data_IF_226443063954
#
_entry.id   IF_226443063954
#
_cell.length_a   1.000
_cell.length_b   1.000
_cell.length_c   1.000
_cell.angle_alpha   90.00
_cell.angle_beta   90.00
_cell.angle_gamma   90.00
#
_symmetry.space_group_name_H-M   'P 1'
#
loop_
_entity.id
_entity.type
_entity.pdbx_description
1 polymer ?
#
# COMPACT_ATOMS: atom_id res chain seq x y z
N UNK A 1 0.22 13.13 21.65
CA UNK A 1 1.44 12.60 21.88
C UNK A 1 1.83 11.80 20.28
N UNK A 2 2.99 12.66 19.34
CA UNK A 2 3.00 11.93 18.57
C UNK A 2 4.52 11.11 18.47
N UNK A 3 3.85 9.69 18.42
CA UNK A 3 4.87 8.83 17.91
C UNK A 3 5.71 8.61 16.77
N UNK A 4 7.14 9.18 16.63
CA UNK A 4 7.83 9.43 15.66
C UNK A 4 8.82 8.48 15.13
N UNK A 5 8.66 7.50 14.55
CA UNK A 5 9.32 6.17 14.31
C UNK A 5 10.29 6.53 13.63
N UNK A 6 10.25 7.66 12.72
CA UNK A 6 11.44 8.01 11.99
C UNK A 6 13.03 7.71 12.65
N UNK A 7 13.09 8.14 13.57
CA UNK A 7 14.04 8.57 14.26
C UNK A 7 14.75 7.14 14.55
N UNK A 8 13.98 5.66 14.44
CA UNK A 8 14.74 4.67 14.83
C UNK A 8 15.45 4.41 13.61
N UNK A 9 16.45 3.75 13.43
CA UNK A 9 17.37 2.87 12.37
C UNK A 9 16.65 1.57 11.74
N UNK A 10 16.83 1.02 10.55
CA UNK A 10 15.91 0.40 10.07
C UNK A 10 14.98 0.43 9.03
N UNK A 11 14.45 -0.61 8.29
CA UNK A 11 13.69 -0.77 7.01
C UNK A 11 12.71 0.25 7.45
N UNK A 12 11.87 0.57 6.09
CA UNK A 12 10.32 1.53 6.21
C UNK A 12 9.41 0.14 6.82
N UNK A 13 9.50 -1.01 6.92
CA UNK A 13 8.62 -2.35 7.20
C UNK A 13 8.78 -2.52 8.85
N UNK A 14 9.70 -2.60 9.44
CA UNK A 14 10.05 -2.64 10.87
C UNK A 14 9.39 -1.31 11.64
N UNK A 15 9.05 -0.32 10.89
CA UNK A 15 8.17 1.21 11.55
C UNK A 15 7.62 0.52 11.17
N UNK A 16 6.27 0.12 10.17
CA UNK A 16 4.93 -0.35 10.19
C UNK A 16 5.02 -1.01 10.81
N UNK A 17 5.53 -2.46 11.28
CA UNK A 17 5.06 -3.40 11.97
C UNK A 17 5.38 -2.63 13.40
N UNK A 18 6.10 -1.77 14.02
CA UNK A 18 5.93 -1.00 15.43
C UNK A 18 4.90 -0.02 14.90
N UNK A 19 4.70 1.03 14.27
CA UNK A 19 3.34 1.89 13.88
C UNK A 19 2.10 0.83 14.35
N UNK A 20 1.90 -0.63 13.70
CA UNK A 20 1.11 -1.19 13.50
C UNK A 20 0.51 -1.42 15.04
N UNK A 21 2.26 -1.47 15.96
CA UNK A 21 1.33 -2.39 17.52
C UNK A 21 1.36 -1.00 18.35
N UNK A 22 1.54 -0.05 17.74
CA UNK A 22 1.51 1.32 18.86
C UNK A 22 -0.06 2.18 18.32
N UNK A 23 -0.32 2.30 16.81
CA UNK A 23 -1.56 3.29 16.44
C UNK A 23 -2.69 2.28 16.32
N UNK A 24 -2.58 0.75 16.87
CA UNK A 24 -3.63 -0.09 16.02
C UNK A 24 -4.51 -0.05 17.74
N UNK A 25 -3.62 0.12 18.99
CA UNK A 25 -4.38 0.06 20.30
C UNK A 25 -5.63 0.95 20.63
N UNK A 26 -5.32 2.36 19.95
CA UNK A 26 -6.17 3.21 20.29
C UNK A 26 -7.26 3.63 19.03
N UNK A 27 -6.96 3.51 18.23
CA UNK A 27 -7.78 4.55 17.12
C UNK A 27 -8.58 2.85 16.59
N UNK A 28 -8.39 1.60 16.38
CA UNK A 28 -9.69 1.05 16.55
C UNK A 28 -10.67 0.55 17.35
N UNK A 29 -10.32 0.96 18.56
CA UNK A 29 -11.67 0.50 19.47
C UNK A 29 -13.11 1.60 19.65
N UNK A 30 -12.64 2.97 18.95
CA UNK A 30 -13.35 4.11 18.51
C UNK A 30 -14.70 3.82 18.61
N UNK A 31 -14.29 3.28 16.93
CA UNK A 31 -15.61 3.51 15.87
C UNK A 31 -16.41 1.86 16.10
N UNK A 32 -15.53 0.49 15.45
CA UNK A 32 -16.57 -0.54 15.45
C UNK A 32 -16.82 -1.18 16.31
N UNK A 33 -16.10 -0.42 17.54
CA UNK A 33 -16.62 -1.45 18.65
C UNK A 33 -18.19 -0.77 19.46
N UNK A 34 -17.79 0.99 18.63
CA UNK A 34 -19.32 2.02 19.01
C UNK A 34 -20.27 1.04 18.03
N UNK A 35 -20.46 0.06 17.14
CA UNK A 35 -21.41 -0.38 16.50
C UNK A 35 -21.12 0.65 15.12
N UNK A 36 -20.21 1.01 14.96
CA UNK A 36 -20.20 1.87 13.49
C UNK A 36 -19.11 1.83 12.30
N UNK A 37 -19.16 2.20 11.18
CA UNK A 37 -18.04 2.43 10.28
C UNK A 37 -17.16 3.42 10.36
N UNK A 38 -16.13 3.47 10.38
CA UNK A 38 -14.99 4.57 10.11
C UNK A 38 -15.61 5.54 8.91
N UNK A 39 -15.63 7.01 9.42
CA UNK A 39 -15.87 7.59 8.34
C UNK A 39 -14.79 7.72 7.29
N UNK A 40 -14.79 8.08 5.71
CA UNK A 40 -13.65 8.60 5.35
C UNK A 40 -12.66 9.44 5.72
N UNK A 41 -13.32 10.91 6.02
CA UNK A 41 -12.45 11.65 7.06
C UNK A 41 -11.71 11.09 8.10
N UNK A 42 -11.91 9.97 9.27
CA UNK A 42 -11.67 9.71 10.02
C UNK A 42 -10.84 8.55 9.37
N UNK A 43 -10.79 7.48 8.55
CA UNK A 43 -9.96 7.14 7.80
C UNK A 43 -8.22 7.25 6.96
N UNK A 44 -9.17 8.72 6.60
CA UNK A 44 -7.75 9.42 5.59
C UNK A 44 -7.02 10.03 6.80
N UNK A 45 -7.50 10.89 7.99
CA UNK A 45 -6.53 11.04 9.08
C UNK A 45 -6.26 10.20 9.72
N UNK A 46 -6.60 8.65 9.87
CA UNK A 46 -5.54 7.57 10.37
C UNK A 46 -4.47 7.03 9.45
N UNK A 47 -5.00 7.16 8.49
CA UNK A 47 -4.10 6.79 7.32
C UNK A 47 -2.48 7.88 7.47
N UNK A 48 -2.67 9.40 7.34
CA UNK A 48 -1.88 10.45 6.90
C UNK A 48 -1.12 10.11 8.61
N UNK A 49 -1.63 10.19 9.99
CA UNK A 49 -0.87 9.80 11.22
C UNK A 49 -0.07 8.84 10.65
N UNK A 50 -0.63 7.54 10.49
CA UNK A 50 0.20 6.57 10.32
C UNK A 50 1.43 6.77 9.57
N UNK A 51 0.98 7.19 8.63
CA UNK A 51 2.31 7.16 6.83
C UNK A 51 3.33 8.21 7.96
N UNK A 52 2.90 8.97 8.53
CA UNK A 52 3.56 10.15 9.24
C UNK A 52 4.80 9.87 9.96
N UNK A 53 3.99 9.23 10.84
CA UNK A 53 4.86 7.94 11.90
C UNK A 53 6.04 7.28 10.82
N UNK A 54 5.76 6.42 10.37
CA UNK A 54 6.70 5.64 9.48
C UNK A 54 7.64 5.97 8.23
N UNK A 55 6.93 7.14 7.66
CA UNK A 55 7.77 8.23 6.63
C UNK A 55 8.69 9.22 7.22
N UNK A 56 7.90 9.90 8.36
CA UNK A 56 8.09 11.06 8.71
C UNK A 56 7.26 12.26 8.47
N UNK A 57 7.38 13.70 8.21
CA UNK A 57 6.56 14.76 8.11
C UNK A 57 6.10 14.52 6.63
N UNK A 58 5.29 15.14 6.08
CA UNK A 58 5.05 15.34 4.39
C UNK A 58 6.32 15.85 3.78
N UNK A 59 7.20 14.62 3.09
CA UNK A 59 8.42 14.80 2.52
C UNK A 59 7.69 15.59 1.25
N UNK A 60 7.62 17.18 0.96
CA UNK A 60 7.37 17.74 0.06
C UNK A 60 8.16 17.29 -1.25
N UNK A 61 7.15 16.78 -2.24
CA UNK A 61 7.27 15.93 -3.14
C UNK A 61 7.02 14.63 -3.08
N UNK A 62 6.80 13.62 -1.79
CA UNK A 62 6.24 12.16 -1.68
C UNK A 62 5.19 11.89 -2.81
N UNK A 63 5.56 11.61 -4.60
CA UNK A 63 4.18 11.19 -5.04
C UNK A 63 3.92 9.61 -5.46
N UNK A 64 4.81 8.85 -4.73
CA UNK A 64 4.18 7.25 -4.49
C UNK A 64 2.89 7.23 -4.31
N UNK A 65 1.90 6.06 -5.03
CA UNK A 65 0.04 5.75 -5.15
C UNK A 65 0.10 5.75 -3.66
N UNK A 66 -0.61 6.45 -3.41
CA UNK A 66 -1.05 6.12 -1.74
C UNK A 66 -1.85 4.16 -1.37
N UNK A 67 -2.68 4.05 -2.21
CA UNK A 67 -2.90 2.33 -2.76
C UNK A 67 -1.52 1.43 -2.68
N UNK A 68 -1.01 2.02 -3.34
CA UNK A 68 0.42 1.06 -3.99
C UNK A 68 1.44 1.31 -2.22
N UNK A 69 1.78 2.59 -1.37
CA UNK A 69 2.64 2.38 -0.06
C UNK A 69 1.75 1.49 0.50
N UNK A 70 0.41 1.39 0.51
CA UNK A 70 -0.56 0.53 1.90
C UNK A 70 0.05 -0.58 1.24
N UNK A 71 -0.06 -0.86 0.05
CA UNK A 71 0.38 -2.63 -0.34
C UNK A 71 1.29 -3.17 -0.25
N UNK A 72 2.48 -2.24 -0.97
CA UNK A 72 4.07 -2.82 -0.45
C UNK A 72 4.73 -2.47 0.54
N UNK A 73 4.28 -1.38 1.39
CA UNK A 73 5.43 -0.51 2.54
C UNK A 73 4.88 -0.46 3.51
N UNK A 74 3.49 0.23 3.91
CA UNK A 74 3.24 -0.25 5.34
C UNK A 74 2.20 -1.14 5.97
N UNK A 75 1.63 -1.80 5.07
CA UNK A 75 1.10 -2.97 5.37
C UNK A 75 -0.89 -2.91 5.23
N UNK A 76 -1.15 -3.59 5.76
CA UNK A 76 -2.94 -3.73 6.46
C UNK A 76 -3.16 -2.83 7.62
N UNK A 77 -1.85 -2.78 8.20
CA UNK A 77 -2.05 -1.69 9.61
C UNK A 77 -2.17 -0.61 9.27
N UNK A 78 -1.68 -0.18 7.72
CA UNK A 78 -2.24 1.29 7.55
C UNK A 78 -3.55 1.54 7.31
N UNK A 79 -4.45 0.52 7.59
CA UNK A 79 -6.33 0.78 7.08
C UNK A 79 -7.04 0.88 8.20
N UNK A 80 -7.88 2.13 8.91
CA UNK A 80 -8.32 1.76 9.96
C UNK A 80 -9.59 0.85 10.05
N UNK A 81 -9.75 0.89 8.43
CA UNK A 81 -11.45 -0.38 7.75
C UNK A 81 -11.06 -1.37 8.19
N UNK A 82 -9.77 -1.43 7.38
CA UNK A 82 -9.68 -3.24 8.31
C UNK A 82 -9.08 -3.91 9.32
N UNK A 83 -8.44 -2.62 10.01
CA UNK A 83 -7.98 -2.88 10.95
C UNK A 83 -8.74 -3.22 12.27
N UNK A 84 -10.49 -2.28 12.36
CA UNK A 84 -10.92 -2.36 13.35
C UNK A 84 -11.88 -3.67 12.91
N UNK A 85 -12.44 -3.97 11.63
CA UNK A 85 -12.60 -5.37 11.16
C UNK A 85 -12.31 -6.64 11.43
N UNK A 86 -10.85 -6.62 11.27
CA UNK A 86 -10.11 -8.04 11.80
C UNK A 86 -10.30 -7.98 13.11
N UNK A 87 -10.02 -7.30 14.13
CA UNK A 87 -9.98 -6.78 15.67
C UNK A 87 -11.40 -7.34 16.03
N UNK A 88 -12.72 -6.77 15.41
CA UNK A 88 -14.22 -7.25 15.71
C UNK A 88 -14.44 -8.95 14.89
N UNK A 89 -13.14 -8.89 14.31
CA UNK A 89 -13.67 -10.49 13.61
C UNK A 89 -12.82 -11.57 15.27
N UNK A 90 -11.90 -11.57 15.07
CA UNK A 90 -10.95 -12.22 16.32
C UNK A 90 -11.81 -11.83 17.83
N UNK A 91 -12.13 -10.70 17.67
CA UNK A 91 -13.21 -10.71 19.56
C UNK A 91 -14.40 -11.81 19.22
N UNK A 92 -15.01 -11.68 18.07
CA UNK A 92 -16.55 -12.69 18.15
C UNK A 92 -15.79 -14.23 17.83
N UNK A 93 -14.50 -13.96 17.48
CA UNK A 93 -14.39 -15.94 17.35
C UNK A 93 -13.41 -16.32 18.42
N UNK A 94 -13.05 -15.06 19.50
CA UNK A 94 -12.56 -15.56 20.87
C UNK A 94 -13.70 -16.04 21.68
N UNK A 95 -14.86 -15.10 21.46
CA UNK A 95 -16.30 -14.81 22.61
C UNK A 95 -16.72 -16.49 21.85
N UNK A 96 -16.64 -16.66 21.22
CA UNK A 96 -17.56 -17.68 20.16
C UNK A 96 -16.55 -19.18 20.98
N UNK A 97 -15.09 -19.10 20.75
CA UNK A 97 -14.45 -20.03 21.77
C UNK A 97 -14.50 -20.45 23.21
N UNK A 98 -14.79 -19.61 23.86
CA UNK A 98 -15.21 -19.15 25.33
C UNK A 98 -16.34 -19.83 25.66
N UNK A 99 -17.60 -19.01 24.87
CA UNK A 99 -18.81 -19.76 24.84
C UNK A 99 -19.05 -21.18 24.98
N UNK A 100 -18.47 -21.99 23.73
CA UNK A 100 -18.52 -23.18 23.69
C UNK A 100 -17.86 -23.97 24.59
N UNK A 101 -16.75 -23.77 25.06
CA UNK A 101 -15.98 -24.19 25.87
C UNK A 101 -16.69 -23.73 27.35
N UNK A 102 -17.57 -23.40 27.62
CA UNK A 102 -18.70 -23.03 28.94
C UNK A 102 -20.18 -23.77 28.61
N UNK A 103 -19.70 -24.60 27.85
CA UNK A 103 -21.18 -25.58 26.98
C UNK A 103 -22.65 -24.91 26.51
N UNK A 104 -22.01 -23.57 25.90
CA UNK A 104 -23.26 -22.46 25.77
C UNK A 104 -22.68 -22.10 24.37
N UNK A 105 -23.93 -23.04 22.84
CA UNK A 105 -23.32 -23.06 21.71
C UNK A 105 -23.89 -21.34 21.15
N UNK A 106 -22.68 -20.76 20.50
CA UNK A 106 -22.40 -19.41 19.93
C UNK A 106 -23.65 -19.34 19.33
N UNK A 107 -24.36 -19.93 18.30
CA UNK A 107 -25.26 -19.74 17.17
C UNK A 107 -26.57 -19.15 18.21
N UNK A 108 -26.71 -19.70 19.49
CA UNK A 108 -28.00 -18.94 19.92
C UNK A 108 -27.95 -17.43 19.86
N UNK A 109 -27.03 -17.06 20.01
CA UNK A 109 -26.70 -15.16 19.67
C UNK A 109 -26.52 -14.65 18.37
N UNK A 110 -27.96 -14.24 18.21
CA UNK A 110 -27.73 -13.52 16.25
C UNK A 110 -26.69 -12.38 16.08
N UNK A 111 -25.04 -13.40 16.10
CA UNK A 111 -23.83 -11.75 15.37
C UNK A 111 -24.98 -10.74 14.65
N UNK A 112 -25.05 -11.59 13.43
CA UNK A 112 -25.31 -10.75 12.25
C UNK A 112 -26.80 -9.97 12.42
N UNK A 113 -27.69 -10.52 13.49
CA UNK A 113 -28.56 -8.98 13.91
C UNK A 113 -28.12 -8.02 14.55
N UNK A 114 -26.48 -8.18 14.89
CA UNK A 114 -26.37 -6.76 15.95
C UNK A 114 -25.57 -5.13 15.03
N UNK A 115 -25.72 -4.76 16.13
CA UNK A 115 -25.09 -2.97 15.14
C UNK A 115 -23.41 -3.56 14.77
N UNK A 116 -23.19 -4.52 15.41
CA UNK A 116 -21.43 -4.41 15.23
C UNK A 116 -21.45 -5.48 14.08
N UNK A 117 -22.52 -6.43 13.61
CA UNK A 117 -22.11 -7.24 12.47
C UNK A 117 -22.63 -6.56 11.34
N UNK A 118 -23.28 -5.45 11.56
CA UNK A 118 -24.29 -4.47 10.09
C UNK A 118 -22.53 -3.76 9.87
N UNK A 119 -21.89 -3.64 10.92
CA UNK A 119 -20.76 -2.42 10.50
C UNK A 119 -19.54 -3.51 10.25
N UNK A 120 -19.35 -4.35 10.24
CA UNK A 120 -18.61 -5.59 9.87
C UNK A 120 -18.73 -5.84 8.45
N UNK A 121 -20.29 -6.43 8.23
CA UNK A 121 -20.43 -6.52 7.20
C UNK A 121 -20.30 -5.26 5.95
N UNK A 122 -20.28 -4.22 6.50
CA UNK A 122 -20.08 -2.96 5.26
C UNK A 122 -18.80 -3.03 5.45
N UNK A 123 -17.42 -3.32 5.62
CA UNK A 123 -16.26 -3.41 5.85
C UNK A 123 -15.83 -4.90 4.75
N UNK A 124 -16.48 -5.99 5.31
CA UNK A 124 -16.03 -7.18 4.43
C UNK A 124 -17.10 -6.82 2.46
N UNK A 125 -17.82 -6.06 2.78
CA UNK A 125 -18.12 -5.89 1.55
C UNK A 125 -17.26 -5.30 0.63
N UNK A 126 -16.42 -3.89 1.43
CA UNK A 126 -15.91 -3.31 0.82
C UNK A 126 -14.63 -4.22 0.14
N UNK A 127 -14.21 -5.73 0.77
CA UNK A 127 -13.46 -6.48 -0.27
C UNK A 127 -14.25 -7.51 -0.89
N UNK A 128 -15.39 -7.64 -1.23
CA UNK A 128 -15.76 -8.33 -1.50
C UNK A 128 -16.56 -10.27 -0.89
N UNK A 129 -16.41 -9.92 0.42
CA UNK A 129 -17.00 -10.69 1.31
C UNK A 129 -18.36 -10.48 1.95
N UNK A 130 -19.24 -11.89 1.36
CA UNK A 130 -20.60 -11.69 1.34
C UNK A 130 -21.03 -12.72 2.75
N UNK A 131 -22.05 -12.22 2.84
CA UNK A 131 -22.59 -13.60 4.64
C UNK A 131 -22.78 -14.93 3.71
N UNK A 132 -22.77 -15.92 4.39
CA UNK A 132 -23.27 -16.94 3.96
C UNK A 132 -24.38 -17.39 4.42
N UNK A 133 -25.36 -17.20 3.39
CA UNK A 133 -27.02 -17.81 3.95
C UNK A 133 -27.10 -18.90 5.16
N UNK A 134 -27.91 -18.81 5.79
CA UNK A 134 -28.26 -19.65 6.77
C UNK A 134 -26.76 -20.05 8.08
N UNK A 135 -25.80 -19.54 8.01
CA UNK A 135 -24.42 -20.16 8.35
C UNK A 135 -24.34 -18.35 9.62
N UNK A 136 -24.04 -19.14 10.97
CA UNK A 136 -23.94 -17.89 11.87
C UNK A 136 -22.24 -17.54 11.62
N UNK A 137 -22.15 -16.18 11.83
CA UNK A 137 -20.62 -15.69 11.17
C UNK A 137 -19.72 -15.95 10.73
N UNK A 138 -20.80 -16.24 9.04
CA UNK A 138 -19.71 -16.96 7.90
C UNK A 138 -19.88 -16.34 6.76
N UNK A 139 -18.80 -15.71 6.14
CA UNK A 139 -18.50 -15.47 4.89
C UNK A 139 -17.90 -15.75 3.67
N UNK A 140 -18.08 -15.37 2.32
CA UNK A 140 -17.36 -16.29 0.98
C UNK A 140 -17.03 -14.90 0.10
N UNK A 141 -15.62 -14.84 -0.26
CA UNK A 141 -15.22 -14.65 -1.77
C UNK A 141 -15.20 -15.68 -2.42
N UNK A 142 -15.68 -15.49 -4.02
CA UNK A 142 -15.48 -16.68 -4.83
C UNK A 142 -15.43 -18.35 -4.00
N UNK A 143 -14.27 -18.97 -3.75
CA UNK A 143 -14.43 -20.52 -3.13
C UNK A 143 -13.49 -20.10 -2.01
N UNK A 144 -13.49 -19.17 -1.53
CA UNK A 144 -12.85 -19.00 0.19
C UNK A 144 -13.80 -18.50 0.95
N UNK A 145 -13.84 -19.17 2.42
CA UNK A 145 -14.96 -18.96 3.19
C UNK A 145 -13.89 -18.54 4.34
N UNK A 146 -14.30 -18.15 5.21
CA UNK A 146 -14.29 -17.56 6.74
C UNK A 146 -15.01 -17.49 7.67
N UNK A 147 -15.06 -18.97 8.16
CA UNK A 147 -16.32 -19.18 9.62
C UNK A 147 -15.64 -18.70 10.66
N UNK A 148 -16.29 -18.28 11.78
CA UNK A 148 -15.99 -17.89 13.08
C UNK A 148 -15.60 -19.05 13.77
N UNK A 149 -16.92 -20.04 13.40
CA UNK A 149 -17.18 -21.22 14.14
C UNK A 149 -15.80 -22.57 13.21
N UNK A 150 -14.96 -22.36 12.32
CA UNK A 150 -14.26 -22.92 12.31
C UNK A 150 -12.79 -23.47 13.11
N UNK A 151 -12.06 -24.56 12.86
CA UNK A 151 -11.04 -24.95 13.84
C UNK A 151 -10.22 -23.41 13.67
N UNK A 152 -9.14 -23.03 14.67
CA UNK A 152 -7.96 -22.25 15.35
C UNK A 152 -7.17 -22.06 13.37
N UNK A 153 -6.33 -23.12 13.04
CA UNK A 153 -6.11 -22.92 11.56
C UNK A 153 -6.59 -22.70 10.64
N UNK A 154 -7.92 -22.96 10.04
CA UNK A 154 -9.11 -22.50 9.13
C UNK A 154 -9.08 -21.19 9.25
N UNK A 155 -9.09 -20.63 10.95
CA UNK A 155 -9.90 -18.92 10.83
C UNK A 155 -8.31 -18.55 10.62
N UNK A 156 -7.44 -19.17 10.89
CA UNK A 156 -6.30 -18.19 10.49
C UNK A 156 -5.72 -18.20 8.88
N UNK A 157 -6.09 -19.86 8.31
CA UNK A 157 -6.08 -19.51 6.65
C UNK A 157 -7.16 -18.26 6.27
N UNK A 158 -8.21 -18.32 6.46
CA UNK A 158 -9.24 -17.42 6.61
C UNK A 158 -9.39 -15.90 6.64
N UNK A 159 -8.18 -15.35 7.47
CA UNK A 159 -7.52 -14.24 7.98
C UNK A 159 -6.62 -13.95 6.57
N UNK A 160 -5.84 -15.19 6.69
CA UNK A 160 -4.72 -14.93 5.52
C UNK A 160 -5.19 -14.55 4.03
N UNK A 161 -6.49 -15.23 3.92
CA UNK A 161 -7.63 -14.90 2.49
C UNK A 161 -8.32 -13.81 2.76
N UNK A 162 -8.67 -13.34 3.84
CA UNK A 162 -8.98 -11.53 3.71
C UNK A 162 -7.81 -10.68 3.35
N UNK A 163 -7.06 -10.75 3.95
CA UNK A 163 -5.54 -10.19 4.13
C UNK A 163 -5.21 -9.83 2.32
N UNK A 164 -5.49 -11.25 1.68
CA UNK A 164 -5.33 -11.22 0.26
C UNK A 164 -6.32 -10.71 -0.55
N UNK A 165 -7.17 -11.13 0.03
CA UNK A 165 -8.58 -9.40 -0.41
C UNK A 165 -8.34 -8.37 -0.57
N UNK A 166 -8.08 -7.95 0.51
CA UNK A 166 -8.19 -6.28 1.01
C UNK A 166 -6.23 -5.92 0.07
N UNK A 167 -5.31 -6.94 0.20
CA UNK A 167 -4.28 -6.72 -0.63
C UNK A 167 -4.69 -6.38 -2.53
N UNK A 168 -5.94 -7.00 -3.11
CA UNK A 168 -6.29 -7.10 -4.35
C UNK A 168 -7.03 -5.95 -4.31
N UNK A 169 -7.98 -5.20 -3.47
CA UNK A 169 -8.63 -4.08 -3.33
C UNK A 169 -7.54 -2.68 -3.19
N UNK A 170 -6.57 -2.61 -2.77
CA UNK A 170 -5.35 -1.90 -2.90
C UNK A 170 -4.67 -1.81 -4.10
N UNK A 171 -4.59 -2.34 -4.91
CA UNK A 171 -3.90 -2.63 -5.76
C UNK A 171 -5.35 -2.17 -7.42
N UNK A 172 -6.24 -2.80 -6.67
CA UNK A 172 -7.51 -1.80 -7.49
C UNK A 172 -7.96 -0.51 -7.65
N UNK A 173 -7.78 0.31 -7.02
CA UNK A 173 -7.89 1.55 -6.53
C UNK A 173 -7.33 1.83 -7.03
N UNK A 174 -5.48 1.96 -6.76
CA UNK A 174 -4.36 2.63 -7.87
C UNK A 174 -4.80 2.41 -9.07
N UNK A 175 -5.20 0.97 -9.42
CA UNK A 175 -5.94 0.98 -11.33
C UNK A 175 -7.08 1.88 -11.11
N UNK A 176 -7.84 2.08 -10.82
CA UNK A 176 -8.55 3.06 -10.97
C UNK A 176 -8.18 4.36 -10.45
N UNK A 177 -7.20 4.93 -10.37
CA UNK A 177 -6.87 6.54 -10.23
C UNK A 177 -6.83 6.93 -11.74
N UNK A 178 -6.77 8.23 -11.88
CA UNK A 178 -6.18 9.13 -12.87
C UNK A 178 -4.92 9.18 -12.93
N UNK A 179 -4.34 8.51 -12.46
CA UNK A 179 -2.91 8.88 -11.96
C UNK A 179 -2.05 8.07 -13.40
N UNK A 180 -1.42 8.44 -14.30
CA UNK A 180 -0.39 8.04 -15.33
C UNK A 180 0.48 6.82 -15.34
N UNK A 181 0.16 6.50 -14.24
CA UNK A 181 1.47 5.01 -13.90
C UNK A 181 0.14 4.32 -14.23
N UNK A 182 -1.20 4.44 -13.29
CA UNK A 182 -2.29 3.41 -13.61
C UNK A 182 -3.02 3.78 -14.79
N UNK A 183 -3.11 4.70 -15.66
CA UNK A 183 -3.50 4.94 -16.98
C UNK A 183 -2.48 3.33 -17.99
N UNK A 184 -1.55 3.72 -17.67
CA UNK A 184 -0.17 2.81 -18.57
C UNK A 184 -0.88 1.20 -17.74
N UNK A 185 -0.47 0.79 -16.83
CA UNK A 185 -1.23 -0.60 -16.47
C UNK A 185 -2.42 -0.92 -17.11
N UNK A 186 -3.41 0.06 -16.81
CA UNK A 186 -5.07 -0.44 -17.86
C UNK A 186 -4.29 -0.49 -19.20
N UNK A 187 -3.60 0.29 -20.06
CA UNK A 187 -3.63 -0.13 -20.85
C UNK A 187 -2.53 -1.38 -21.77
N UNK A 188 -1.74 -1.62 -20.31
CA UNK A 188 -1.03 -3.18 -20.28
C UNK A 188 -1.83 -4.34 -19.85
N UNK A 189 -3.04 -3.89 -19.41
CA UNK A 189 -4.00 -4.99 -19.45
C UNK A 189 -3.60 -5.45 -17.94
N UNK A 190 -3.08 -4.73 -16.84
CA UNK A 190 -3.22 -5.11 -15.32
C UNK A 190 -4.16 -5.74 -14.71
N UNK A 191 -4.39 -7.09 -14.40
CA UNK A 191 -5.74 -7.04 -13.29
C UNK A 191 -4.84 -7.73 -11.53
N UNK A 192 -5.91 -7.22 -10.76
CA UNK A 192 -5.31 -7.36 -9.37
C UNK A 192 -6.12 -8.57 -9.26
N UNK A 193 -4.35 -9.78 -9.87
CA UNK A 193 -4.85 -10.74 -8.50
C UNK A 193 -4.34 -10.80 -7.39
N UNK A 194 -3.76 -12.08 -7.09
CA UNK A 194 -3.69 -12.47 -5.54
C UNK A 194 -1.99 -13.07 -5.99
N UNK A 195 -1.98 -13.65 -7.11
CA UNK A 195 -0.59 -14.08 -7.89
C UNK A 195 0.59 -12.50 -8.26
N UNK A 196 0.00 -12.10 -8.96
CA UNK A 196 0.43 -10.43 -8.82
C UNK A 196 1.27 -9.96 -7.68
N UNK A 197 0.18 -9.55 -6.75
CA UNK A 197 0.16 -9.24 -5.53
C UNK A 197 1.22 -9.89 -4.89
N UNK A 198 1.38 -11.11 -4.39
CA UNK A 198 2.37 -11.39 -3.56
C UNK A 198 3.97 -11.53 -4.33
N UNK A 199 3.50 -11.48 -5.83
CA UNK A 199 4.78 -11.06 -6.61
C UNK A 199 5.42 -9.89 -5.98
N UNK A 200 4.49 -8.68 -6.54
CA UNK A 200 5.32 -7.18 -5.65
C UNK A 200 5.56 -7.48 -4.64
N UNK A 201 4.94 -8.04 -3.66
CA UNK A 201 5.35 -7.89 -2.12
C UNK A 201 6.62 -8.58 -2.10
N UNK A 202 6.99 -9.66 -2.68
CA UNK A 202 8.59 -10.43 -2.59
C UNK A 202 9.52 -9.25 -3.20
N UNK A 203 9.69 -9.33 -4.67
CA UNK A 203 10.06 -7.97 -5.18
C UNK A 203 10.08 -6.82 -4.28
N UNK A 204 9.28 -6.24 -3.53
CA UNK A 204 9.67 -5.10 -3.07
C UNK A 204 10.39 -5.40 -1.37
N UNK A 205 10.03 -6.76 -1.20
CA UNK A 205 11.17 -7.47 0.39
C UNK A 205 12.80 -7.40 0.05
N UNK A 206 13.43 -7.51 -1.03
CA UNK A 206 14.77 -7.34 -1.56
C UNK A 206 15.16 -6.16 -1.94
N UNK A 207 14.15 -5.26 -2.59
CA UNK A 207 14.37 -4.10 -2.99
C UNK A 207 15.12 -2.72 -1.69
N UNK A 208 15.86 -1.82 -2.25
CA UNK A 208 15.76 -0.78 -1.19
C UNK A 208 15.15 0.27 -1.30
N UNK A 209 14.80 1.20 -0.11
CA UNK A 209 13.60 2.28 -0.13
C UNK A 209 13.15 2.52 -1.49
N UNK A 210 14.61 3.65 -2.15
CA UNK A 210 14.37 4.31 -3.39
C UNK A 210 13.52 3.39 -4.44
N UNK A 211 13.88 2.36 -4.49
CA UNK A 211 13.32 1.64 -5.51
C UNK A 211 11.93 1.03 -5.51
N UNK A 212 11.72 0.67 -4.10
CA UNK A 212 9.92 0.56 -3.44
C UNK A 212 9.31 1.72 -3.85
N UNK A 213 9.98 3.04 -3.73
CA UNK A 213 9.52 4.07 -4.18
C UNK A 213 9.34 4.09 -5.25
N UNK A 214 9.78 4.07 -6.55
CA UNK A 214 9.69 3.59 -7.96
C UNK A 214 8.83 2.71 -8.35
N UNK A 215 8.89 1.39 -7.42
CA UNK A 215 7.32 0.79 -7.49
C UNK A 215 5.91 0.75 -7.15
N UNK A 216 6.19 2.02 -6.06
CA UNK A 216 4.90 2.85 -6.12
C UNK A 216 4.76 4.15 -6.77
N UNK A 217 5.59 4.40 -8.07
CA UNK A 217 5.20 5.48 -8.58
C UNK A 217 5.91 6.92 -7.75
N UNK A 218 6.91 6.62 -6.97
CA UNK A 218 7.51 7.97 -6.50
C UNK A 218 8.80 8.30 -6.89
N UNK A 219 9.04 8.17 -8.08
CA UNK A 219 9.70 9.45 -9.23
C UNK A 219 9.20 10.72 -9.47
N UNK A 220 9.99 11.80 -8.77
CA UNK A 220 9.34 13.14 -9.07
C UNK A 220 10.32 13.29 -10.01
N UNK A 221 10.14 14.48 -10.98
CA UNK A 221 11.43 14.97 -11.70
C UNK A 221 10.63 16.61 -12.04
N UNK A 222 11.91 17.31 -12.50
CA UNK A 222 11.63 18.87 -12.10
C UNK A 222 10.73 18.84 -13.42
N UNK A 223 10.29 18.36 -14.38
CA UNK A 223 8.69 18.40 -15.05
C UNK A 223 7.50 19.09 -14.59
N UNK A 224 7.90 18.83 -13.75
CA UNK A 224 6.48 18.89 -12.22
C UNK A 224 6.83 19.93 -11.33
N UNK A 225 7.94 19.32 -10.34
CA UNK A 225 8.22 20.34 -9.35
C UNK A 225 8.58 21.61 -9.60
N UNK A 226 8.13 22.27 -10.11
CA UNK A 226 8.41 23.88 -9.86
C UNK A 226 7.92 24.84 -9.16
N UNK A 227 8.22 24.71 -7.44
CA UNK A 227 7.48 25.39 -6.87
C UNK A 227 7.02 26.91 -6.87
N UNK A 228 7.40 27.49 -7.34
CA UNK A 228 7.25 28.57 -8.00
C UNK A 228 7.58 29.05 -9.34
N UNK A 229 7.26 29.12 -10.70
CA UNK A 229 8.18 29.33 -12.28
C UNK A 229 7.77 28.33 -13.14
N UNK A 230 7.83 28.76 -13.86
CA UNK A 230 8.01 28.31 -15.49
C UNK A 230 8.20 26.80 -15.74
N UNK A 231 7.64 25.84 -16.08
CA UNK A 231 7.88 24.78 -16.72
C UNK A 231 9.17 24.54 -17.18
N UNK A 232 10.22 23.67 -16.42
CA UNK A 232 11.30 23.72 -16.71
C UNK A 232 11.79 23.20 -18.24
N UNK A 233 12.35 23.48 -19.42
CA UNK A 233 12.44 23.20 -20.90
C UNK A 233 13.77 22.76 -20.81
N UNK A 234 14.73 22.53 -19.81
CA UNK A 234 16.30 21.91 -19.43
C UNK A 234 16.10 21.12 -18.63
N UNK A 235 17.08 19.79 -18.54
CA UNK A 235 17.28 18.98 -17.42
C UNK A 235 18.29 19.39 -16.68
N UNK A 236 18.27 19.72 -15.37
CA UNK A 236 19.37 20.05 -14.85
C UNK A 236 20.47 19.25 -14.53
N UNK A 237 20.22 17.65 -15.18
CA UNK A 237 21.29 16.77 -14.75
C UNK A 237 22.06 16.74 -15.44
N UNK A 238 21.50 16.78 -17.44
CA UNK A 238 22.62 16.65 -18.34
C UNK A 238 22.98 18.26 -19.35
N UNK A 239 22.12 19.33 -18.55
CA UNK A 239 22.02 20.42 -19.64
C UNK A 239 21.18 20.48 -20.59
N UNK A 240 20.78 19.21 -21.18
CA UNK A 240 19.79 19.61 -22.57
C UNK A 240 18.19 20.07 -22.06
N UNK A 241 18.30 20.81 -23.04
CA UNK A 241 17.28 21.77 -23.72
C UNK A 241 15.54 20.49 -24.04
N UNK A 242 15.52 19.78 -22.61
CA UNK A 242 14.22 18.67 -22.48
C UNK A 242 13.48 19.30 -21.28
N UNK A 243 12.49 18.79 -21.49
CA UNK A 243 11.43 18.82 -20.09
C UNK A 243 12.13 17.33 -19.20
N UNK A 244 12.19 17.56 -18.11
CA UNK A 244 13.06 16.30 -17.24
C UNK A 244 11.84 15.18 -17.03
N UNK A 245 11.22 14.99 -17.63
CA UNK A 245 10.46 13.52 -17.55
C UNK A 245 10.71 12.61 -17.14
N UNK A 246 10.34 11.30 -16.11
CA UNK A 246 10.61 10.23 -15.50
C UNK A 246 10.89 9.28 -16.42
N UNK A 247 10.63 9.85 -17.98
CA UNK A 247 11.13 9.08 -19.09
C UNK A 247 12.88 9.50 -19.59
N UNK A 248 12.69 10.40 -19.49
CA UNK A 248 14.01 11.60 -19.84
C UNK A 248 15.08 10.63 -18.51
N UNK A 249 14.49 11.05 -17.32
CA UNK A 249 15.39 10.96 -16.25
C UNK A 249 16.26 9.29 -16.19
N UNK A 250 15.09 8.63 -16.53
CA UNK A 250 15.34 7.15 -16.29
C UNK A 250 16.16 6.15 -17.11
N UNK A 251 16.06 7.19 -18.76
CA UNK A 251 16.34 6.09 -20.27
C UNK A 251 17.02 7.17 -20.95
N UNK A 252 17.09 8.40 -20.63
CA UNK A 252 18.09 9.38 -21.66
C UNK A 252 18.49 10.10 -21.30
N UNK A 253 18.72 10.65 -19.78
CA UNK A 253 19.40 11.32 -19.00
C UNK A 253 21.00 11.03 -19.57
N UNK A 254 22.24 11.52 -20.04
CA UNK A 254 23.63 11.41 -19.92
C UNK A 254 23.95 11.23 -18.75
N UNK A 255 23.25 12.02 -18.04
CA UNK A 255 24.45 12.34 -16.56
C UNK A 255 23.80 10.83 -15.55
N UNK A 256 23.39 9.70 -16.11
CA UNK A 256 22.78 8.37 -15.68
C UNK A 256 23.48 7.41 -16.76
N UNK A 257 24.09 7.66 -17.48
CA UNK A 257 24.23 6.54 -18.42
C UNK A 257 24.72 5.19 -17.95
N UNK A 258 25.80 5.54 -17.40
CA UNK A 258 26.48 4.78 -16.17
C UNK A 258 26.07 3.43 -15.87
N UNK A 259 24.63 4.52 -14.97
CA UNK A 259 23.75 3.69 -14.27
C UNK A 259 23.24 2.53 -14.67
N UNK A 260 22.81 3.16 -16.62
CA UNK A 260 22.08 2.00 -17.45
C UNK A 260 22.67 0.75 -18.15
N UNK A 261 24.24 1.38 -18.10
CA UNK A 261 24.86 0.52 -18.91
C UNK A 261 24.38 -0.98 -19.34
N UNK A 262 23.94 -1.62 -17.96
CA UNK A 262 23.55 -3.29 -18.26
C UNK A 262 21.94 -3.35 -17.98
N UNK A 263 21.20 -2.33 -18.30
CA UNK A 263 20.05 -2.26 -18.06
C UNK A 263 18.86 -1.62 -18.96
N UNK A 264 19.01 -2.53 -20.14
CA UNK A 264 18.35 -1.70 -21.23
C UNK A 264 16.62 -0.86 -20.93
N UNK A 265 16.45 -0.21 -21.59
CA UNK A 265 14.70 0.25 -21.66
C UNK A 265 13.56 -0.86 -22.09
N UNK A 266 12.99 -1.29 -20.76
CA UNK A 266 12.01 -2.26 -21.65
C UNK A 266 11.08 -2.01 -22.52
N UNK A 267 10.36 -2.78 -23.11
CA UNK A 267 9.04 -2.83 -24.35
C UNK A 267 8.13 -2.48 -23.30
N UNK A 268 7.79 -2.74 -22.21
CA UNK A 268 6.20 -2.28 -21.17
C UNK A 268 6.52 -1.10 -21.09
N UNK A 269 6.23 -0.18 -21.49
CA UNK A 269 5.81 1.28 -20.89
C UNK A 269 6.07 1.57 -19.45
N UNK A 270 4.61 0.69 -18.86
CA UNK A 270 4.46 0.03 -17.76
C UNK A 270 5.88 -0.09 -17.01
N UNK A 271 6.69 -1.20 -17.35
CA UNK A 271 7.58 -1.26 -16.58
C UNK A 271 9.02 0.01 -17.24
N UNK A 272 8.81 0.73 -17.73
CA UNK A 272 9.55 1.74 -18.12
C UNK A 272 9.84 3.01 -16.77
N UNK A 273 8.01 2.74 -16.74
CA UNK A 273 7.66 3.49 -15.19
C UNK A 273 7.88 3.37 -14.09
N UNK A 274 7.52 1.92 -13.78
CA UNK A 274 7.37 1.57 -12.07
C UNK A 274 8.26 0.67 -12.01
N UNK A 275 8.96 0.40 -13.41
CA UNK A 275 9.50 -0.97 -13.00
C UNK A 275 9.73 -2.72 -12.82
N UNK A 276 8.05 -3.26 -13.01
CA UNK A 276 7.15 -3.44 -12.71
C UNK A 276 5.91 -3.95 -14.18
N UNK A 277 5.70 -5.09 -14.27
CA UNK A 277 4.45 -5.51 -15.61
C UNK A 277 3.39 -6.45 -14.89
N UNK A 278 2.89 -6.88 -15.57
CA UNK A 278 1.97 -7.80 -14.98
C UNK A 278 3.04 -9.30 -15.55
N UNK A 279 3.02 -9.66 -16.37
CA UNK A 279 4.09 -10.99 -16.66
C UNK A 279 5.64 -10.11 -16.90
N UNK A 280 6.39 -10.73 -15.76
CA UNK A 280 7.53 -10.71 -15.60
C UNK A 280 8.39 -10.90 -17.03
N UNK A 281 9.47 -10.00 -17.07
CA UNK A 281 10.60 -10.26 -17.88
C UNK A 281 11.88 -10.51 -17.67
N UNK A 282 12.18 -11.04 -16.39
CA UNK A 282 13.50 -11.54 -16.02
C UNK A 282 13.85 -10.84 -14.96
N UNK A 283 14.17 -8.94 -15.80
CA UNK A 283 15.01 -7.66 -15.75
C UNK A 283 14.08 -7.05 -14.48
N UNK A 284 13.28 -7.39 -13.65
CA UNK A 284 12.62 -6.25 -12.91
C UNK A 284 13.95 -5.85 -11.60
N UNK A 285 14.10 -6.91 -11.17
CA UNK A 285 15.06 -6.89 -10.04
C UNK A 285 16.13 -5.72 -10.35
N UNK A 286 16.72 -5.91 -11.17
CA UNK A 286 18.39 -4.60 -11.53
C UNK A 286 17.20 -3.38 -12.55
N UNK A 287 16.38 -3.83 -13.06
CA UNK A 287 15.49 -2.61 -13.05
C UNK A 287 15.46 -1.73 -11.93
N UNK A 288 14.62 -2.21 -11.02
CA UNK A 288 14.11 -1.86 -9.87
C UNK A 288 15.68 -0.71 -9.01
N UNK A 289 16.43 -1.86 -8.92
CA UNK A 289 17.71 -1.54 -8.44
C UNK A 289 18.19 0.32 -9.23
N UNK A 290 18.52 -0.13 -10.41
CA UNK A 290 18.77 1.21 -11.21
C UNK A 290 18.12 2.40 -11.30
N UNK A 291 16.72 2.01 -11.33
CA UNK A 291 15.69 3.28 -11.19
C UNK A 291 15.58 3.53 -9.82
N UNK A 292 16.17 2.95 -8.53
CA UNK A 292 16.31 2.97 -7.24
C UNK A 292 17.46 4.05 -6.98
N UNK A 293 18.74 3.47 -7.47
CA UNK A 293 19.96 4.83 -7.45
C UNK A 293 19.81 5.66 -8.27
N UNK A 294 19.27 5.78 -9.52
CA UNK A 294 18.65 7.68 -10.51
C UNK A 294 18.09 8.11 -9.15
N UNK A 295 16.66 7.45 -8.93
CA UNK A 295 16.27 8.38 -7.76
C UNK A 295 17.01 8.68 -6.52
N UNK A 296 17.60 7.97 -6.06
CA UNK A 296 18.55 8.46 -4.71
C UNK A 296 19.64 9.69 -5.54
N UNK A 297 20.24 10.13 -6.33
CA UNK A 297 21.10 10.60 -6.75
C UNK A 297 20.56 11.87 -7.52
N UNK A 298 19.14 11.59 -7.99
CA UNK A 298 18.37 12.70 -8.65
C UNK A 298 17.58 13.42 -7.40
N UNK A 299 17.18 12.90 -6.42
CA UNK A 299 16.73 13.76 -4.99
C UNK A 299 17.81 14.41 -4.31
N UNK A 300 19.16 13.77 -4.22
CA UNK A 300 20.38 14.65 -3.79
C UNK A 300 20.82 15.56 -4.42
N UNK A 301 20.82 15.53 -5.75
CA UNK A 301 21.23 17.00 -6.99
C UNK A 301 19.98 17.56 -6.41
N UNK A 302 18.61 17.02 -6.41
CA UNK A 302 17.32 18.64 -6.64
C UNK A 302 18.07 19.23 -4.66
N UNK A 303 18.17 18.53 -3.86
CA UNK A 303 18.14 19.24 -2.89
C UNK A 303 19.49 20.21 -2.45
N UNK A 304 20.44 19.85 -2.93
CA UNK A 304 21.75 20.60 -3.09
C UNK A 304 20.87 21.55 -3.81
N UNK A 305 20.11 21.92 -4.97
CA UNK A 305 20.09 23.07 -5.65
C UNK A 305 18.68 23.56 -5.03
N UNK A 306 18.06 23.49 -4.23
CA UNK A 306 16.90 23.86 -3.64
C UNK A 306 17.34 24.51 -2.32
N UNK A 307 18.43 23.58 -1.58
CA UNK A 307 19.17 24.80 -0.30
C UNK A 307 19.65 26.42 -0.60
N UNK A 308 19.55 26.33 -1.24
CA UNK A 308 19.57 27.83 -2.25
C UNK A 308 18.45 28.82 -2.26
N UNK A 309 17.24 27.92 -2.01
CA UNK A 309 15.98 28.90 -2.30
C UNK A 309 15.17 29.15 -0.74
N UNK A 310 15.78 28.83 -0.04
CA UNK A 310 15.08 29.05 1.79
C UNK A 310 16.01 30.23 2.37
N UNK A 311 16.73 30.92 1.91
CA UNK A 311 17.15 32.23 2.34
C UNK A 311 15.66 33.04 2.36
#
# INVERSE_FOLDING_TARGET
MAFNLKRLSGALRAKASVATLTFTAICSWGALMGGRVPTLKERQAFFEAFRRAVKGGPAKGDRSARPLQQLLILGHGSDLLYLGAQKLLKAIGRWADHARAGGRPPTQHRVCRTRYARALQKCLDHWGWTPVPGQWAAWRQGRQVLDLQASYKDREKAFHDLRSAWRCTRLEEWLKSPRRDAILARQERVRATVGLVDRLRKLASVLPGHAVSCMCGGMSTDAKWTPRGPQRLTCECCGLAVVPSVDHVFWVCCAFAELRAQTPRPVSMLAARVGWTQNPDGGEIERLMMMGRIRHDEVKSRKNRFSWTMD
#
